data_IF_214404512914
#
_entry.id   IF_214404512914
#
_cell.length_a   1.000
_cell.length_b   1.000
_cell.length_c   1.000
_cell.angle_alpha   90.00
_cell.angle_beta   90.00
_cell.angle_gamma   90.00
#
_symmetry.space_group_name_H-M   'P 1'
#
loop_
_entity.id
_entity.type
_entity.pdbx_description
1 polymer ?
#
# COMPACT_ATOMS: atom_id res chain seq x y z
N UNK A 1 -32.15 5.34 11.15
CA UNK A 1 -31.54 3.95 10.00
C UNK A 1 -29.84 4.20 9.93
N UNK A 2 -29.42 3.69 10.13
CA UNK A 2 -27.91 3.47 9.95
C UNK A 2 -27.49 3.05 8.59
N UNK A 3 -26.35 3.95 7.95
CA UNK A 3 -25.52 3.34 6.62
C UNK A 3 -25.14 2.70 6.82
N UNK A 4 -24.40 1.59 6.43
CA UNK A 4 -23.74 0.57 6.01
C UNK A 4 -22.94 0.41 4.62
N UNK A 5 -21.65 1.12 4.44
CA UNK A 5 -20.94 0.93 3.29
C UNK A 5 -20.92 -0.66 2.94
N UNK A 6 -20.49 -0.44 1.55
CA UNK A 6 -20.30 -1.72 0.33
C UNK A 6 -18.87 -1.51 -0.34
N UNK A 7 -18.43 -2.49 -0.85
CA UNK A 7 -17.73 -2.57 -2.08
C UNK A 7 -18.13 -1.90 -3.32
N UNK A 8 -17.12 -0.78 -3.57
CA UNK A 8 -17.65 -0.21 -4.35
C UNK A 8 -17.86 -0.92 -5.83
N UNK A 9 -17.65 -2.12 -5.96
CA UNK A 9 -18.10 -2.87 -7.03
C UNK A 9 -19.77 -3.55 -7.43
N UNK A 10 -20.09 -3.27 -6.52
CA UNK A 10 -21.46 -3.62 -5.71
C UNK A 10 -22.63 -2.07 -6.19
N UNK A 11 -21.89 -1.17 -6.40
CA UNK A 11 -22.80 0.48 -6.29
C UNK A 11 -23.57 -0.03 -7.47
N UNK A 12 -24.74 0.37 -6.96
CA UNK A 12 -25.87 0.59 -7.63
C UNK A 12 -26.50 -0.88 -7.95
N UNK A 13 -26.29 -1.47 -7.19
CA UNK A 13 -27.08 -3.17 -7.51
C UNK A 13 -27.95 -2.80 -6.29
N UNK A 14 -29.11 -4.48 -6.56
CA UNK A 14 -30.11 -4.13 -5.30
C UNK A 14 -29.27 -5.10 -4.68
N UNK A 15 -29.02 -4.77 -3.06
CA UNK A 15 -28.51 -6.14 -2.26
C UNK A 15 -29.52 -5.96 -1.54
N UNK A 16 -29.53 -7.18 -0.35
CA UNK A 16 -30.48 -7.64 0.38
C UNK A 16 -29.31 -7.54 1.78
N UNK A 17 -30.18 -7.33 3.26
CA UNK A 17 -29.52 -6.79 4.21
C UNK A 17 -30.11 -7.56 5.65
N UNK A 18 -29.41 -8.43 5.99
CA UNK A 18 -29.97 -9.10 7.27
C UNK A 18 -29.29 -8.94 8.86
N UNK A 19 -30.58 -7.96 9.07
CA UNK A 19 -29.78 -7.72 10.62
C UNK A 19 -30.04 -8.89 11.67
N UNK A 20 -28.91 -9.19 12.36
CA UNK A 20 -28.22 -10.12 12.98
C UNK A 20 -28.00 -9.32 14.66
N UNK A 21 -28.60 -9.64 16.03
CA UNK A 21 -27.76 -8.74 17.47
C UNK A 21 -26.81 -7.64 16.89
N UNK A 22 -25.64 -8.82 16.66
CA UNK A 22 -24.60 -8.08 16.96
C UNK A 22 -24.07 -7.71 15.36
N UNK A 23 -24.05 -7.80 14.51
CA UNK A 23 -23.87 -8.06 12.86
C UNK A 23 -24.73 -7.55 12.12
N UNK A 24 -24.46 -6.80 11.20
CA UNK A 24 -25.39 -6.60 9.55
C UNK A 24 -24.15 -6.94 8.56
N UNK A 25 -25.17 -8.40 8.07
CA UNK A 25 -24.59 -8.69 6.78
C UNK A 25 -25.37 -8.33 5.29
N UNK A 26 -24.42 -8.16 4.12
CA UNK A 26 -25.08 -7.14 3.36
C UNK A 26 -24.42 -8.62 2.40
N UNK A 27 -25.33 -8.74 1.11
CA UNK A 27 -25.46 -9.59 0.20
C UNK A 27 -26.04 -8.99 -1.14
N UNK A 28 -25.17 -9.63 -2.11
CA UNK A 28 -25.34 -9.71 -3.32
C UNK A 28 -25.81 -10.64 -4.70
N UNK A 29 -26.82 -11.26 -5.16
CA UNK A 29 -26.85 -12.45 -5.80
C UNK A 29 -26.23 -13.65 -5.09
N UNK A 30 -26.68 -14.05 -4.28
CA UNK A 30 -26.39 -14.93 -3.39
C UNK A 30 -25.36 -15.48 -2.51
N UNK A 31 -24.01 -14.41 -2.83
CA UNK A 31 -22.63 -13.91 -2.09
C UNK A 31 -22.98 -13.16 -0.65
N UNK A 32 -22.26 -12.84 0.03
CA UNK A 32 -22.07 -12.04 0.72
C UNK A 32 -20.97 -10.89 1.08
N UNK A 33 -20.88 -9.99 0.30
CA UNK A 33 -20.16 -8.74 0.03
C UNK A 33 -19.71 -7.66 1.01
N UNK A 34 -20.65 -7.75 2.12
CA UNK A 34 -19.60 -7.45 3.73
C UNK A 34 -20.40 -7.59 4.67
N UNK A 35 -19.52 -7.27 6.06
CA UNK A 35 -20.11 -7.82 6.82
C UNK A 35 -19.54 -6.74 8.19
N UNK A 36 -20.63 -6.44 8.95
CA UNK A 36 -20.22 -4.75 9.54
C UNK A 36 -20.90 -5.04 11.49
N UNK A 37 -19.83 -4.96 11.95
CA UNK A 37 -20.59 -4.90 13.90
C UNK A 37 -21.82 -3.96 13.19
N UNK A 38 -23.15 -4.05 14.31
CA UNK A 38 -24.28 -3.67 14.35
C UNK A 38 -24.14 -2.47 15.44
N UNK A 39 -24.31 -0.86 14.52
CA UNK A 39 -23.99 0.55 15.11
C UNK A 39 -25.50 0.42 16.05
N UNK A 40 -25.75 1.11 17.04
CA UNK A 40 -26.90 1.36 17.89
C UNK A 40 -27.05 2.32 18.12
N UNK A 41 -26.51 3.21 17.32
CA UNK A 41 -26.81 5.00 17.36
C UNK A 41 -27.72 4.82 16.54
N UNK A 42 -27.94 6.77 15.97
CA UNK A 42 -29.42 6.62 14.82
C UNK A 42 -28.48 7.90 14.15
N UNK A 43 -28.74 7.20 12.56
CA UNK A 43 -28.27 8.23 11.29
C UNK A 43 -26.71 8.28 11.61
N UNK A 44 -26.18 7.33 11.79
CA UNK A 44 -24.56 6.92 11.68
C UNK A 44 -24.37 6.18 10.62
N UNK A 45 -23.32 6.48 9.91
CA UNK A 45 -23.00 6.09 8.47
C UNK A 45 -21.36 4.94 8.76
N UNK A 46 -21.48 4.09 8.67
CA UNK A 46 -20.07 2.98 9.05
C UNK A 46 -19.59 2.57 7.83
N UNK A 47 -18.23 3.39 7.70
CA UNK A 47 -17.55 2.99 6.21
C UNK A 47 -16.46 2.09 6.72
N UNK A 48 -16.21 0.90 6.34
CA UNK A 48 -14.87 0.22 5.88
C UNK A 48 -14.34 0.67 5.21
N UNK A 49 -12.64 1.11 5.12
CA UNK A 49 -12.12 1.73 4.29
C UNK A 49 -12.01 0.62 3.25
N UNK A 50 -11.90 -0.38 3.13
CA UNK A 50 -11.16 -1.53 2.43
C UNK A 50 -12.22 -1.02 1.06
N UNK A 51 -13.61 -0.91 1.31
CA UNK A 51 -14.98 -0.58 0.37
C UNK A 51 -14.27 0.31 -1.13
N UNK A 52 -13.11 1.55 -0.40
CA UNK A 52 -13.28 2.56 -1.10
C UNK A 52 -12.10 2.53 -2.01
N UNK A 53 -11.24 1.71 -1.68
CA UNK A 53 -9.74 1.94 -2.02
C UNK A 53 -10.07 1.72 -3.18
N UNK A 54 -10.30 0.85 -4.15
CA UNK A 54 -10.62 1.11 -5.63
C UNK A 54 -11.01 2.10 -6.35
N UNK A 55 -11.65 3.07 -5.77
CA UNK A 55 -12.15 4.12 -6.31
C UNK A 55 -11.10 5.14 -6.07
N UNK A 56 -10.38 4.95 -4.78
CA UNK A 56 -8.95 5.71 -4.62
C UNK A 56 -8.36 5.64 -5.46
N UNK A 57 -8.00 4.23 -5.75
CA UNK A 57 -6.65 4.06 -7.00
C UNK A 57 -6.77 4.74 -8.15
N UNK A 58 -8.41 4.81 -8.67
CA UNK A 58 -8.61 5.46 -9.51
C UNK A 58 -8.46 7.26 -9.69
N UNK A 59 -9.19 7.67 -8.00
CA UNK A 59 -8.80 9.13 -7.78
C UNK A 59 -7.66 9.52 -6.92
N UNK A 60 -6.68 9.31 -7.30
CA UNK A 60 -5.65 9.23 -6.10
C UNK A 60 -5.52 10.17 -5.28
N UNK A 61 -5.80 11.65 -5.99
CA UNK A 61 -6.16 13.15 -5.12
C UNK A 61 -7.48 12.89 -4.06
N UNK A 62 -8.39 12.07 -4.08
CA UNK A 62 -9.16 12.04 -2.92
C UNK A 62 -8.50 11.12 -1.65
N UNK A 63 -7.50 10.87 -1.42
CA UNK A 63 -6.79 9.92 -0.43
C UNK A 63 -6.62 11.12 0.47
N UNK A 64 -6.44 12.24 0.63
CA UNK A 64 -6.26 12.75 1.95
C UNK A 64 -8.02 13.09 2.30
N UNK A 65 -8.85 13.21 1.25
CA UNK A 65 -9.88 14.14 1.39
C UNK A 65 -11.01 12.64 2.00
N UNK A 66 -10.75 11.69 1.82
CA UNK A 66 -11.65 10.68 1.90
C UNK A 66 -12.25 10.64 3.11
N UNK A 67 -13.55 10.66 3.80
CA UNK A 67 -14.05 10.25 5.00
C UNK A 67 -13.67 9.26 5.28
N UNK A 68 -14.19 7.95 4.57
CA UNK A 68 -13.82 6.61 5.33
C UNK A 68 -11.99 6.14 5.47
N UNK A 69 -11.27 7.15 5.19
CA UNK A 69 -9.67 6.75 5.54
C UNK A 69 -10.06 7.76 6.73
N UNK A 70 -10.66 8.61 7.01
CA UNK A 70 -10.60 9.60 8.21
C UNK A 70 -10.46 9.06 9.79
N UNK A 71 -9.49 8.55 10.56
CA UNK A 71 -9.43 8.05 11.98
C UNK A 71 -9.14 6.44 11.97
N UNK A 72 -8.57 5.94 10.61
CA UNK A 72 -7.88 5.02 10.09
C UNK A 72 -7.15 4.79 10.75
N UNK A 73 -6.55 3.63 12.05
CA UNK A 73 -6.01 3.54 12.63
C UNK A 73 -5.23 2.38 12.52
N UNK A 74 -4.10 3.07 11.59
CA UNK A 74 -3.10 2.32 10.79
C UNK A 74 -1.23 2.09 12.09
N UNK A 75 -0.74 0.87 12.12
CA UNK A 75 0.82 1.06 12.06
C UNK A 75 1.58 1.80 11.67
N UNK A 76 1.96 2.79 12.71
CA UNK A 76 2.99 4.08 12.12
C UNK A 76 3.73 3.50 11.36
N UNK A 77 4.48 2.77 10.86
CA UNK A 77 4.92 1.95 9.28
C UNK A 77 4.29 2.75 8.40
N UNK A 78 3.10 2.35 8.17
CA UNK A 78 2.06 2.73 7.22
C UNK A 78 2.28 4.33 7.15
N UNK A 79 2.57 5.43 8.04
CA UNK A 79 2.69 6.87 7.53
C UNK A 79 4.39 6.69 7.10
N UNK A 80 5.07 6.23 7.91
CA UNK A 80 5.97 6.38 7.48
C UNK A 80 6.43 5.76 6.22
N UNK A 81 5.69 4.74 5.19
CA UNK A 81 5.95 4.23 4.28
C UNK A 81 5.28 5.41 2.94
N UNK A 82 4.03 6.03 3.86
CA UNK A 82 3.35 6.71 2.39
C UNK A 82 4.12 7.65 2.41
N UNK A 83 4.98 8.36 3.19
CA UNK A 83 5.76 9.62 3.55
C UNK A 83 7.25 9.75 2.19
N UNK A 84 7.47 8.52 2.71
CA UNK A 84 8.92 7.71 1.57
C UNK A 84 8.56 7.55 0.26
N UNK A 85 7.25 6.93 -0.03
CA UNK A 85 6.78 6.84 -1.37
C UNK A 85 6.78 8.66 -1.65
N UNK A 86 5.63 9.02 -1.82
CA UNK A 86 5.20 10.64 -2.02
C UNK A 86 6.91 11.29 -2.30
N UNK A 87 7.68 11.41 -0.82
CA UNK A 87 9.11 11.68 -1.53
C UNK A 87 9.92 11.59 -2.47
N UNK A 88 9.99 10.23 -2.56
CA UNK A 88 10.73 9.81 -3.75
C UNK A 88 9.95 9.38 -5.32
N UNK A 89 8.63 9.52 -5.25
CA UNK A 89 7.96 9.13 -6.18
C UNK A 89 6.96 10.11 -6.45
N UNK A 90 6.48 10.71 -5.48
CA UNK A 90 5.30 11.90 -5.71
C UNK A 90 3.95 11.52 -5.81
N UNK A 91 3.30 11.63 -7.04
CA UNK A 91 2.04 10.93 -7.37
C UNK A 91 2.26 10.11 -7.58
N UNK A 92 3.07 9.21 -8.37
CA UNK A 92 2.88 7.60 -8.56
C UNK A 92 3.08 7.47 -7.12
N UNK A 93 3.99 7.52 -6.32
CA UNK A 93 4.18 6.71 -4.77
C UNK A 93 2.81 6.94 -4.30
N UNK A 94 1.95 8.15 -4.50
CA UNK A 94 0.62 7.87 -3.51
C UNK A 94 0.08 7.04 -4.28
N UNK A 95 0.11 6.67 -5.53
CA UNK A 95 -1.27 5.42 -6.05
C UNK A 95 -0.30 3.80 -5.78
N UNK A 96 0.96 4.05 -5.25
CA UNK A 96 1.08 2.74 -4.59
C UNK A 96 1.22 2.61 -3.75
N UNK A 97 0.87 3.43 -2.83
CA UNK A 97 0.69 3.29 -1.55
C UNK A 97 -0.69 2.58 -1.13
N UNK A 98 -1.78 3.14 -1.90
CA UNK A 98 -2.77 2.77 -2.50
C UNK A 98 -2.88 1.41 -2.79
N UNK A 99 -2.36 0.88 -3.38
CA UNK A 99 -1.92 -0.53 -4.32
C UNK A 99 -1.56 -1.26 -2.55
N UNK A 100 -0.18 -0.75 -1.84
CA UNK A 100 -0.12 -1.32 -0.77
C UNK A 100 -1.42 -1.64 0.35
N UNK A 101 -2.13 -0.64 0.50
CA UNK A 101 -3.45 -0.61 1.29
C UNK A 101 -4.13 -1.77 0.65
N UNK A 102 -4.69 -1.79 -0.33
CA UNK A 102 -4.80 -2.61 -1.26
C UNK A 102 -5.25 -4.32 -1.30
N UNK A 103 -3.59 -4.49 -0.52
CA UNK A 103 -3.02 -5.67 -0.02
C UNK A 103 -3.81 -6.36 0.90
N UNK A 104 -4.60 -5.35 2.06
CA UNK A 104 -5.35 -5.67 2.76
C UNK A 104 -6.77 -6.75 2.53
N UNK A 105 -7.05 -6.29 1.03
CA UNK A 105 -8.09 -7.22 0.66
C UNK A 105 -7.87 -8.94 0.26
N UNK A 106 -6.86 -9.06 0.49
CA UNK A 106 -6.37 -10.29 -0.07
C UNK A 106 -5.50 -10.85 1.54
N UNK A 107 -5.08 -9.83 2.39
CA UNK A 107 -3.72 -10.66 3.09
C UNK A 107 -4.08 -10.04 4.42
N UNK A 108 -3.92 -10.71 5.55
CA UNK A 108 -3.99 -10.25 7.21
C UNK A 108 -2.90 -9.24 7.20
N UNK A 109 -3.82 -7.98 8.17
CA UNK A 109 -3.16 -6.99 8.69
C UNK A 109 -1.77 -7.32 8.75
N UNK A 110 -1.77 -8.26 10.18
CA UNK A 110 -0.66 -8.84 10.89
C UNK A 110 0.45 -9.16 10.01
N UNK A 111 0.30 -9.38 9.08
CA UNK A 111 1.44 -9.79 7.98
C UNK A 111 1.96 -9.27 6.72
N UNK A 112 1.06 -8.27 6.11
CA UNK A 112 1.41 -6.47 5.53
C UNK A 112 1.63 -5.82 6.34
N UNK A 113 1.69 -5.54 7.72
CA UNK A 113 2.68 -4.66 8.75
C UNK A 113 4.28 -5.31 8.80
N UNK A 114 4.23 -6.68 9.46
CA UNK A 114 5.66 -7.22 9.11
C UNK A 114 6.23 -6.89 7.75
N UNK A 115 5.74 -6.99 6.30
CA UNK A 115 6.07 -7.13 5.37
C UNK A 115 6.82 -5.28 5.25
N UNK A 116 5.96 -4.56 5.49
CA UNK A 116 5.91 -3.16 5.44
C UNK A 116 7.04 -2.88 6.14
N UNK A 117 6.91 -3.01 7.66
CA UNK A 117 8.35 -3.19 8.36
C UNK A 117 9.74 -3.58 7.95
N UNK A 118 9.77 -4.82 6.84
CA UNK A 118 10.75 -5.61 6.53
C UNK A 118 11.13 -4.35 5.41
N UNK A 119 10.28 -3.82 4.57
CA UNK A 119 10.37 -3.31 3.28
C UNK A 119 10.91 -1.88 4.36
N UNK A 120 11.03 -1.13 4.85
CA UNK A 120 11.20 -0.16 5.70
C UNK A 120 12.53 -0.40 5.98
N UNK A 121 12.85 -1.32 6.57
CA UNK A 121 14.54 -2.02 7.16
C UNK A 121 15.44 -1.73 6.10
N UNK A 122 14.91 -2.65 5.02
CA UNK A 122 15.80 -3.16 3.60
C UNK A 122 15.86 -1.32 2.81
N UNK A 123 15.08 -0.46 3.19
CA UNK A 123 14.84 0.19 1.91
C UNK A 123 14.32 0.36 0.77
N UNK A 124 13.88 -0.59 0.97
CA UNK A 124 13.13 -0.72 -0.54
C UNK A 124 12.13 -0.51 -0.47
N UNK A 125 11.61 0.38 -0.83
CA UNK A 125 10.44 1.65 -0.66
C UNK A 125 9.52 1.07 -2.12
N UNK A 126 8.69 0.35 -1.90
CA UNK A 126 7.49 0.47 -3.45
C UNK A 126 6.48 -1.09 -3.27
N UNK A 127 6.02 -0.46 -3.81
CA UNK A 127 4.45 -1.90 -3.99
C UNK A 127 5.38 -3.19 -4.30
N UNK A 128 5.86 -3.24 -5.35
CA UNK A 128 6.50 -4.69 -5.34
C UNK A 128 7.49 -4.78 -4.73
N UNK A 129 8.02 -4.19 -4.00
CA UNK A 129 8.81 -5.26 -2.98
C UNK A 129 7.90 -5.17 -1.58
N UNK A 130 6.84 -4.62 -1.14
CA UNK A 130 5.97 -5.24 -0.50
C UNK A 130 5.21 -6.00 -0.34
N UNK A 131 4.91 -6.12 -1.84
CA UNK A 131 4.20 -7.66 -2.39
C UNK A 131 4.87 -8.26 -2.38
N UNK A 132 6.27 -8.31 -2.65
CA UNK A 132 7.10 -9.52 -2.65
C UNK A 132 7.42 -10.33 -1.41
N UNK A 133 7.34 -10.04 -0.22
CA UNK A 133 7.89 -9.84 0.93
C UNK A 133 6.39 -10.40 1.63
N UNK A 134 5.44 -10.20 1.30
CA UNK A 134 4.25 -10.78 2.02
C UNK A 134 3.94 -12.17 1.11
N UNK A 135 3.98 -12.28 -0.05
CA UNK A 135 3.83 -13.25 -0.74
C UNK A 135 5.01 -14.30 0.19
N UNK A 136 6.20 -13.94 0.27
CA UNK A 136 7.29 -14.72 1.02
C UNK A 136 7.20 -14.94 2.43
N UNK A 137 6.63 -14.19 3.04
CA UNK A 137 6.32 -14.47 4.48
C UNK A 137 4.96 -15.72 4.62
N UNK A 138 4.12 -15.22 3.93
CA UNK A 138 2.60 -16.08 3.83
C UNK A 138 3.26 -17.71 3.45
N UNK A 139 3.81 -17.48 2.20
CA UNK A 139 4.53 -19.02 1.81
C UNK A 139 5.53 -19.43 2.47
N UNK A 140 5.79 -18.97 3.14
CA UNK A 140 7.16 -19.09 4.30
C UNK A 140 8.50 -19.65 3.56
N UNK A 141 8.52 -18.89 2.75
CA UNK A 141 9.80 -19.21 1.53
C UNK A 141 10.70 -17.72 1.87
N UNK A 142 12.19 -17.98 2.15
CA UNK A 142 12.80 -16.88 2.10
C UNK A 142 12.80 -16.22 0.90
N UNK A 143 12.94 -14.80 1.06
CA UNK A 143 13.14 -14.21 -0.62
C UNK A 143 14.55 -14.66 -0.78
N UNK A 144 14.32 -15.38 -2.11
CA UNK A 144 15.89 -15.70 -2.16
C UNK A 144 15.59 -15.12 -3.80
N UNK A 145 16.50 -14.16 -4.39
CA UNK A 145 17.08 -13.98 -5.67
C UNK A 145 18.81 -14.47 -5.30
N UNK A 146 18.40 -16.14 -5.92
CA UNK A 146 19.61 -16.82 -5.75
C UNK A 146 19.91 -16.86 -6.82
N UNK A 147 21.57 -16.22 -7.75
CA UNK A 147 21.47 -15.52 -9.37
C UNK A 147 22.38 -16.60 -9.52
N UNK A 148 23.09 -18.07 -8.63
CA UNK A 148 23.45 -19.27 -8.89
C UNK A 148 22.54 -20.20 -9.67
N UNK A 149 21.16 -19.98 -9.57
CA UNK A 149 20.12 -20.86 -10.01
C UNK A 149 20.45 -20.30 -12.21
N UNK A 150 20.99 -19.54 -12.12
CA UNK A 150 20.55 -18.53 -13.73
C UNK A 150 22.25 -18.70 -14.52
N UNK A 151 23.07 -19.51 -14.48
CA UNK A 151 24.44 -19.84 -15.06
C UNK A 151 24.57 -19.25 -16.56
N UNK A 152 23.34 -18.73 -17.06
CA UNK A 152 23.51 -18.22 -18.67
C UNK A 152 23.15 -16.75 -18.13
N UNK A 153 22.93 -16.14 -16.70
CA UNK A 153 22.64 -14.99 -16.75
C UNK A 153 24.21 -13.89 -16.76
N UNK A 154 24.62 -12.87 -17.18
CA UNK A 154 25.71 -12.20 -17.20
C UNK A 154 26.23 -11.94 -15.87
N UNK A 155 27.18 -12.62 -14.76
CA UNK A 155 27.43 -12.02 -13.90
C UNK A 155 27.95 -10.35 -14.09
N UNK A 156 27.10 -9.48 -12.87
CA UNK A 156 27.30 -8.39 -13.23
C UNK A 156 28.01 -8.20 -11.72
N UNK A 157 29.47 -8.03 -12.37
CA UNK A 157 30.57 -7.27 -11.48
C UNK A 157 30.19 -5.79 -11.18
N UNK A 158 29.30 -5.42 -10.35
CA UNK A 158 29.61 -4.50 -9.81
C UNK A 158 30.66 -3.58 -9.12
N UNK A 159 30.93 -2.72 -9.85
CA UNK A 159 32.31 -2.12 -8.85
C UNK A 159 31.41 -1.71 -7.64
N UNK A 160 32.64 -1.75 -6.68
CA UNK A 160 32.57 -0.59 -5.36
C UNK A 160 32.49 0.87 -5.84
N UNK A 161 31.15 1.80 -5.83
CA UNK A 161 30.95 2.76 -6.29
C UNK A 161 32.53 4.05 -5.59
N UNK A 162 33.30 4.03 -5.54
CA UNK A 162 34.78 5.00 -4.96
C UNK A 162 34.15 6.46 -5.04
N UNK A 163 33.92 6.82 -3.62
CA UNK A 163 33.87 8.27 -3.19
C UNK A 163 34.29 9.51 -4.02
N UNK A 164 35.89 8.74 -4.19
CA UNK A 164 36.98 9.59 -5.23
C UNK A 164 36.51 9.99 -6.13
N UNK A 165 35.77 8.64 -6.94
CA UNK A 165 35.20 9.11 -8.37
C UNK A 165 34.29 10.19 -8.30
N UNK A 166 33.29 10.73 -7.39
CA UNK A 166 32.56 11.94 -7.19
C UNK A 166 33.37 13.48 -7.47
N UNK A 167 34.91 13.29 -6.73
CA UNK A 167 35.21 14.36 -6.02
C UNK A 167 35.49 15.01 -7.89
N UNK A 168 35.72 14.09 -9.35
CA UNK A 168 36.11 15.01 -10.37
C UNK A 168 35.05 16.01 -10.84
N UNK A 169 33.48 16.05 -10.46
CA UNK A 169 32.15 16.08 -10.57
C UNK A 169 32.52 17.96 -9.86
N UNK A 170 33.28 18.31 -8.32
CA UNK A 170 33.63 19.26 -8.07
C UNK A 170 34.69 20.34 -8.80
N UNK A 171 35.71 19.74 -9.52
CA UNK A 171 36.31 20.37 -10.38
C UNK A 171 36.27 21.20 -11.09
N UNK A 172 34.62 20.83 -12.06
CA UNK A 172 33.96 21.47 -12.91
C UNK A 172 33.40 22.42 -12.46
N UNK A 173 33.20 22.79 -11.44
CA UNK A 173 32.59 23.97 -10.55
C UNK A 173 33.16 25.10 -10.34
N UNK A 174 34.57 24.51 -10.07
CA UNK A 174 36.19 25.62 -9.89
C UNK A 174 36.46 26.31 -11.18
N UNK A 175 36.24 25.61 -12.19
CA UNK A 175 36.71 26.21 -13.66
C UNK A 175 35.56 27.32 -13.89
N UNK A 176 34.38 27.19 -13.52
CA UNK A 176 33.12 28.17 -13.86
C UNK A 176 33.37 29.36 -13.03
N UNK A 177 33.78 29.19 -11.74
CA UNK A 177 33.62 30.65 -10.56
C UNK A 177 35.54 31.23 -10.89
N UNK A 178 36.29 30.56 -11.87
CA UNK A 178 37.51 31.42 -11.81
C UNK A 178 37.13 32.18 -13.45
N UNK A 179 36.32 31.86 -14.18
CA UNK A 179 36.18 32.55 -15.26
C UNK A 179 35.43 33.79 -15.14
N UNK A 180 34.61 34.20 -13.97
CA UNK A 180 34.20 35.74 -13.94
C UNK A 180 35.10 36.24 -12.90
#
# INVERSE_FOLDING_TARGET
TNDYSVPVAYGHQDVWVRGYVDEVVIGCRGEIIARHSRCWEREDVVFDPLHYLPLIERKINSLDQAAPLQGWDLPQDFATLRRLMEARMGKHGRREYVQVLRLMESFELADLHAAVKQALQLGAIGFDAVKHLILCRVERRPPRLDLSIYPYLPRATVEKTSAKAYMHLLRGAEAEDAAA
#
